data_IF_229651041399
#
_entry.id   IF_229651041399
#
_cell.length_a   1.000
_cell.length_b   1.000
_cell.length_c   1.000
_cell.angle_alpha   90.00
_cell.angle_beta   90.00
_cell.angle_gamma   90.00
#
_symmetry.space_group_name_H-M   'P 1'
#
loop_
_entity.id
_entity.type
_entity.pdbx_description
1 polymer ?
#
# COMPACT_ATOMS: atom_id res chain seq x y z
N UNK A 1 -1.83 15.91 3.21
CA UNK A 1 -1.06 16.54 3.85
C UNK A 1 -0.18 16.61 2.59
N UNK A 2 0.98 17.55 1.78
CA UNK A 2 1.43 17.55 0.33
C UNK A 2 2.69 16.13 0.96
N UNK A 3 3.00 15.75 -0.83
CA UNK A 3 4.26 15.23 -0.47
C UNK A 3 5.61 15.63 -0.50
N UNK A 4 6.47 15.44 0.38
CA UNK A 4 7.76 15.70 0.39
C UNK A 4 8.52 14.49 -0.17
N UNK A 5 9.38 15.23 -0.32
CA UNK A 5 11.21 14.22 -0.92
C UNK A 5 11.29 13.44 0.31
N UNK A 6 11.60 12.17 0.78
CA UNK A 6 11.87 12.13 1.58
C UNK A 6 13.52 11.81 1.89
N UNK A 7 14.17 12.65 2.35
CA UNK A 7 15.76 13.10 3.21
C UNK A 7 16.21 11.62 3.64
N UNK A 8 14.86 11.32 4.46
CA UNK A 8 16.13 10.07 5.82
C UNK A 8 16.31 8.84 4.97
N UNK A 9 17.55 8.70 6.06
CA UNK A 9 18.27 7.23 5.58
C UNK A 9 17.78 6.33 6.31
N UNK A 10 16.84 6.28 7.18
CA UNK A 10 16.04 5.30 8.37
C UNK A 10 14.98 4.77 7.49
N UNK A 11 14.25 5.21 6.45
CA UNK A 11 13.50 4.81 5.94
C UNK A 11 13.54 4.03 4.49
N UNK A 12 12.53 2.94 3.99
CA UNK A 12 12.83 2.42 2.94
C UNK A 12 11.98 3.35 2.01
N UNK A 13 10.76 4.14 1.69
CA UNK A 13 10.47 5.06 0.97
C UNK A 13 11.01 5.86 0.71
N UNK A 14 10.80 6.84 -0.87
CA UNK A 14 11.52 7.34 -1.28
C UNK A 14 10.92 8.89 -1.89
N UNK A 15 9.62 8.79 -1.14
CA UNK A 15 8.65 10.13 -0.91
C UNK A 15 7.87 9.99 0.31
N UNK A 16 7.53 10.68 1.47
CA UNK A 16 6.95 10.81 2.51
C UNK A 16 6.04 11.84 2.47
N UNK A 17 5.43 11.61 3.64
CA UNK A 17 3.82 13.15 4.31
C UNK A 17 4.88 13.89 4.86
N UNK A 18 4.42 15.34 4.83
CA UNK A 18 5.15 16.10 5.89
C UNK A 18 4.80 15.68 7.17
N UNK A 19 5.66 15.39 8.12
CA UNK A 19 5.41 14.31 9.33
C UNK A 19 6.30 15.60 10.01
N UNK A 20 6.81 16.67 9.95
CA UNK A 20 7.07 17.47 10.70
C UNK A 20 6.76 17.63 11.83
N UNK A 21 5.24 17.83 12.07
CA UNK A 21 4.47 17.96 13.06
C UNK A 21 4.61 16.75 14.29
N UNK A 22 4.83 15.66 13.89
CA UNK A 22 4.77 14.59 14.72
C UNK A 22 5.93 14.50 15.67
N UNK A 23 6.08 13.91 17.05
CA UNK A 23 7.12 13.60 17.80
C UNK A 23 7.61 12.34 17.71
N UNK A 24 8.65 12.27 17.46
CA UNK A 24 9.46 10.75 17.29
C UNK A 24 9.47 9.61 18.59
N UNK A 25 8.78 10.51 19.66
CA UNK A 25 8.32 9.44 20.82
C UNK A 25 7.39 8.95 20.41
N UNK A 26 6.82 9.42 19.86
CA UNK A 26 5.34 8.65 19.14
C UNK A 26 4.67 7.85 18.20
N UNK A 27 6.04 7.56 17.84
CA UNK A 27 6.24 6.37 17.31
C UNK A 27 5.97 5.07 17.78
N UNK A 28 5.43 4.15 17.47
CA UNK A 28 5.23 2.77 18.12
C UNK A 28 5.71 1.59 16.95
N UNK A 29 7.08 1.04 17.51
CA UNK A 29 6.99 -0.04 16.47
C UNK A 29 5.85 -1.31 16.65
N UNK A 30 6.41 -1.88 15.26
CA UNK A 30 5.44 -3.20 15.50
C UNK A 30 6.10 -4.74 15.34
N UNK A 31 6.79 -5.05 15.85
CA UNK A 31 7.78 -6.08 15.77
C UNK A 31 6.86 -7.40 15.83
N UNK A 32 6.86 -8.30 15.20
CA UNK A 32 5.88 -9.09 14.53
C UNK A 32 6.78 -10.76 14.28
N UNK A 33 6.04 -11.80 14.43
CA UNK A 33 6.49 -12.99 13.96
C UNK A 33 5.82 -13.74 12.66
N UNK A 34 6.62 -14.39 11.98
CA UNK A 34 6.20 -14.95 11.01
C UNK A 34 5.00 -15.57 11.25
N UNK A 35 3.62 -15.06 10.35
CA UNK A 35 2.67 -15.67 10.16
C UNK A 35 1.29 -14.61 10.89
N UNK A 36 1.81 -13.70 11.78
CA UNK A 36 1.26 -12.69 12.60
C UNK A 36 0.39 -11.80 11.15
N UNK A 37 -0.86 -11.26 11.62
CA UNK A 37 -1.69 -10.85 11.24
C UNK A 37 -1.70 -9.06 12.10
N UNK A 38 -1.05 -7.57 11.33
CA UNK A 38 -1.31 -6.45 11.52
C UNK A 38 -2.95 -6.00 10.85
N UNK A 39 -3.74 -5.62 11.70
CA UNK A 39 -4.80 -5.03 11.36
C UNK A 39 -4.95 -3.66 11.71
N UNK A 40 -5.27 -2.65 10.77
CA UNK A 40 -5.15 -1.30 10.60
C UNK A 40 -6.22 -0.87 10.28
N UNK A 41 -6.61 0.61 10.48
CA UNK A 41 -7.73 1.35 9.65
C UNK A 41 -6.44 2.17 8.47
N UNK A 42 -7.27 2.04 7.03
CA UNK A 42 -6.55 2.68 5.98
C UNK A 42 -6.01 4.22 5.75
N UNK A 43 -6.73 4.75 7.34
CA UNK A 43 -6.06 6.07 7.78
C UNK A 43 -5.39 6.65 8.96
N UNK A 44 -4.59 5.51 9.36
CA UNK A 44 -3.34 4.95 10.55
C UNK A 44 -2.19 5.97 9.46
N UNK A 45 -1.39 6.62 9.74
CA UNK A 45 -0.72 6.76 9.81
C UNK A 45 0.60 6.00 10.28
N UNK A 46 1.60 5.66 8.92
CA UNK A 46 2.03 4.23 9.23
C UNK A 46 3.41 4.64 7.91
N UNK A 47 4.70 3.96 8.27
CA UNK A 47 5.32 3.77 7.87
C UNK A 47 6.18 2.63 8.08
N UNK A 48 7.40 2.29 7.02
CA UNK A 48 8.78 0.83 8.02
C UNK A 48 9.90 1.95 7.37
N UNK A 49 11.26 1.07 8.04
CA UNK A 49 11.99 1.71 8.71
C UNK A 49 13.08 0.68 7.38
N UNK A 50 13.92 0.86 6.97
CA UNK A 50 14.87 0.63 6.23
C UNK A 50 15.38 -1.09 6.50
N UNK A 51 15.53 -1.90 5.41
CA UNK A 51 15.79 -2.76 6.38
C UNK A 51 17.89 -3.12 5.99
N UNK A 52 18.10 -3.13 7.07
CA UNK A 52 19.52 -3.02 6.76
C UNK A 52 20.25 -4.16 7.30
N UNK A 53 19.91 -5.37 7.16
CA UNK A 53 20.71 -6.28 6.88
C UNK A 53 21.13 -6.84 5.20
N UNK A 54 22.50 -7.67 5.17
CA UNK A 54 22.39 -7.64 4.27
C UNK A 54 22.04 -8.82 3.23
N UNK A 55 21.60 -10.33 3.85
CA UNK A 55 21.45 -11.24 3.54
C UNK A 55 20.03 -11.92 3.64
N UNK A 56 19.26 -11.32 4.70
CA UNK A 56 17.81 -11.76 4.61
C UNK A 56 16.68 -10.45 4.41
N UNK A 57 15.57 -10.73 3.82
CA UNK A 57 14.38 -10.41 3.27
C UNK A 57 13.31 -9.83 4.22
N UNK A 58 12.59 -8.82 4.61
CA UNK A 58 10.95 -9.23 5.29
C UNK A 58 10.08 -9.03 4.55
N UNK A 59 9.48 -10.27 4.22
CA UNK A 59 7.89 -10.29 3.44
C UNK A 59 6.78 -9.84 4.30
N UNK A 60 5.55 -9.17 3.15
CA UNK A 60 4.05 -9.10 3.36
C UNK A 60 3.38 -9.39 2.62
N UNK A 61 2.47 -9.92 2.54
CA UNK A 61 1.39 -10.21 2.35
C UNK A 61 0.05 -8.95 2.92
N UNK A 62 -0.24 -7.47 1.88
CA UNK A 62 -0.82 -6.55 2.22
C UNK A 62 -2.53 -6.94 1.15
N UNK A 63 -3.15 -7.10 2.15
CA UNK A 63 -4.45 -7.06 1.74
C UNK A 63 -5.45 -5.65 2.42
N UNK A 64 -6.51 -5.11 1.22
CA UNK A 64 -6.97 -3.80 1.87
C UNK A 64 -8.59 -4.33 1.60
N UNK A 65 -9.02 -4.04 2.55
CA UNK A 65 -10.74 -4.42 2.86
C UNK A 65 -11.53 -3.12 2.60
N UNK A 66 -12.80 -2.86 2.23
CA UNK A 66 -13.25 -2.01 2.08
C UNK A 66 -14.96 -1.95 1.95
N UNK A 67 -15.70 -1.35 2.45
CA UNK A 67 -17.31 -1.74 2.01
C UNK A 67 -17.62 -2.03 0.25
N UNK A 68 -18.07 -2.40 -0.17
CA UNK A 68 -18.98 -2.89 -1.69
C UNK A 68 -19.47 -1.71 -2.00
N UNK A 69 -20.31 -0.85 -0.82
CA UNK A 69 -21.08 0.36 -0.52
C UNK A 69 -19.93 1.65 -1.32
N UNK A 70 -18.84 1.46 -1.31
CA UNK A 70 -17.65 2.48 -1.55
C UNK A 70 -17.23 2.53 -2.68
N UNK A 71 -16.90 3.61 -3.66
CA UNK A 71 -16.20 3.98 -4.39
C UNK A 71 -14.86 3.92 -5.00
N UNK A 72 -13.97 2.79 -5.64
CA UNK A 72 -12.51 2.72 -5.41
C UNK A 72 -12.17 3.25 -6.74
N UNK A 73 -11.83 4.55 -6.81
CA UNK A 73 -10.98 5.60 -7.47
C UNK A 73 -9.73 5.02 -7.43
N UNK A 74 -8.79 3.85 -7.85
CA UNK A 74 -7.35 3.73 -7.83
C UNK A 74 -7.21 2.99 -8.60
N UNK A 75 -5.65 3.88 -9.54
CA UNK A 75 -5.49 3.49 -10.64
C UNK A 75 -4.38 2.91 -10.71
N UNK A 76 -3.58 2.66 -9.36
CA UNK A 76 -2.48 1.72 -9.09
C UNK A 76 -1.84 2.45 -9.51
N UNK A 77 -1.13 3.58 -9.08
CA UNK A 77 0.05 4.53 -9.20
C UNK A 77 -0.04 4.75 -10.95
N UNK A 78 -0.99 4.86 -11.43
CA UNK A 78 -0.83 4.97 -13.45
C UNK A 78 -0.95 3.70 -14.15
N UNK A 79 -0.60 2.35 -13.21
CA UNK A 79 -0.78 1.06 -14.29
C UNK A 79 -3.07 1.29 -14.88
N UNK A 80 -3.22 1.87 -14.33
CA UNK A 80 -4.56 1.56 -15.12
C UNK A 80 -4.95 2.69 -15.05
N UNK A 81 -5.99 2.69 -16.76
CA UNK A 81 -6.84 4.18 -16.45
C UNK A 81 -7.54 4.43 -14.99
N UNK A 82 -7.67 5.94 -14.90
CA UNK A 82 -8.61 6.48 -13.60
C UNK A 82 -9.72 5.99 -14.12
N UNK A 83 -10.53 5.89 -12.79
CA UNK A 83 -11.79 5.51 -13.10
C UNK A 83 -12.69 5.97 -11.76
N UNK A 84 -13.73 5.96 -11.75
CA UNK A 84 -14.80 6.79 -10.62
C UNK A 84 -14.65 5.17 -9.47
N UNK A 85 -15.45 3.86 -9.73
CA UNK A 85 -15.03 2.33 -9.53
C UNK A 85 -14.10 1.56 -10.14
N UNK A 86 -13.20 1.13 -9.77
CA UNK A 86 -12.09 0.11 -10.21
C UNK A 86 -12.48 -1.24 -9.62
N UNK A 87 -13.72 -2.05 -9.97
CA UNK A 87 -14.32 -3.15 -9.90
C UNK A 87 -13.50 -4.24 -9.92
N UNK A 88 -12.19 -4.27 -9.54
CA UNK A 88 -10.81 -5.36 -9.57
C UNK A 88 -10.94 -5.84 -8.15
N UNK A 89 -11.94 -6.81 -7.64
CA UNK A 89 -12.40 -6.78 -6.21
C UNK A 89 -12.81 -8.31 -6.09
N UNK A 90 -12.78 -8.72 -4.87
CA UNK A 90 -13.34 -9.64 -4.19
C UNK A 90 -14.17 -9.66 -3.28
N UNK A 91 -15.44 -10.13 -3.69
CA UNK A 91 -16.34 -10.09 -2.45
C UNK A 91 -16.03 -11.10 -0.75
N UNK A 92 -15.72 -10.96 -0.25
CA UNK A 92 -15.16 -12.08 0.95
C UNK A 92 -16.54 -12.09 1.87
N UNK A 93 -17.10 -11.37 1.92
CA UNK A 93 -18.34 -11.35 2.82
C UNK A 93 -20.02 -10.02 2.70
N UNK A 94 -20.82 -11.11 2.58
CA UNK A 94 -22.33 -9.88 2.46
C UNK A 94 -22.08 -9.98 1.13
N UNK A 95 -23.40 -8.90 0.88
CA UNK A 95 -23.62 -9.14 -0.58
C UNK A 95 -23.43 -7.83 -1.40
N UNK A 96 -22.88 -7.81 -2.83
CA UNK A 96 -22.48 -6.55 -3.80
C UNK A 96 -23.67 -5.69 -3.92
N UNK A 97 -24.01 -4.59 -3.52
CA UNK A 97 -24.52 -4.04 -3.65
C UNK A 97 -25.06 -3.22 -4.82
N UNK A 98 -24.11 -3.28 -6.16
CA UNK A 98 -24.15 -3.04 -7.06
C UNK A 98 -23.29 -4.45 -8.06
N UNK A 99 -24.00 -5.64 -7.86
CA UNK A 99 -23.78 -6.88 -8.66
C UNK A 99 -24.37 -6.67 -10.34
N UNK A 100 -25.21 -5.55 -10.86
CA UNK A 100 -25.02 -5.75 -11.64
C UNK A 100 -24.09 -4.93 -12.66
N UNK A 101 -22.85 -4.43 -12.25
CA UNK A 101 -21.52 -3.79 -12.71
C UNK A 101 -20.98 -5.04 -12.91
N UNK A 102 -19.94 -4.63 -14.24
CA UNK A 102 -18.98 -6.25 -14.46
C UNK A 102 -18.00 -5.45 -12.79
N UNK A 103 -17.23 -7.28 -12.30
CA UNK A 103 -16.05 -7.20 -11.56
C UNK A 103 -15.03 -7.74 -12.76
N UNK A 104 -14.17 -6.76 -12.81
CA UNK A 104 -12.81 -7.24 -13.49
C UNK A 104 -11.69 -8.14 -13.11
N UNK A 105 -10.94 -8.44 -13.56
CA UNK A 105 -9.47 -8.92 -13.05
C UNK A 105 -8.49 -8.36 -13.94
N UNK A 106 -7.81 -7.54 -13.67
CA UNK A 106 -6.74 -6.58 -14.12
C UNK A 106 -5.38 -6.27 -13.58
N UNK A 107 -5.81 -6.55 -11.98
CA UNK A 107 -4.12 -6.82 -11.26
C UNK A 107 -3.61 -7.33 -11.34
N UNK A 108 -2.26 -7.72 -11.05
CA UNK A 108 -1.53 -9.37 -10.89
C UNK A 108 -0.93 -8.75 -9.57
N UNK A 109 -0.41 -9.65 -8.21
CA UNK A 109 0.01 -9.24 -6.97
C UNK A 109 1.72 -9.23 -8.06
N UNK A 110 2.53 -8.39 -7.10
CA UNK A 110 4.05 -8.22 -7.80
C UNK A 110 4.97 -7.88 -6.37
N UNK A 111 6.03 -8.25 -6.38
CA UNK A 111 6.88 -7.59 -5.53
C UNK A 111 7.19 -6.16 -5.82
N UNK A 112 7.76 -5.69 -4.85
CA UNK A 112 8.01 -4.20 -5.31
C UNK A 112 9.46 -3.57 -5.79
N UNK A 113 10.42 -4.43 -5.70
CA UNK A 113 11.62 -4.59 -5.94
C UNK A 113 11.47 -4.82 -7.40
N UNK A 114 10.66 -5.85 -8.15
CA UNK A 114 10.37 -6.52 -9.60
C UNK A 114 10.04 -4.75 -10.53
N UNK A 115 8.93 -4.29 -9.63
CA UNK A 115 8.54 -3.05 -10.60
C UNK A 115 9.55 -1.81 -10.27
N UNK A 116 10.41 -1.60 -9.30
CA UNK A 116 11.51 -0.79 -9.17
C UNK A 116 12.50 -0.57 -10.32
N UNK A 117 12.73 -1.75 -10.59
CA UNK A 117 13.38 -2.19 -11.34
C UNK A 117 13.12 -1.84 -12.94
N UNK A 118 11.81 -1.69 -13.25
CA UNK A 118 10.98 -1.25 -14.54
C UNK A 118 11.39 0.49 -14.43
N UNK A 119 11.46 0.71 -13.22
CA UNK A 119 11.65 2.64 -13.35
C UNK A 119 12.90 2.84 -13.81
N UNK A 120 14.26 2.08 -13.06
CA UNK A 120 15.38 2.46 -13.56
C UNK A 120 15.87 2.06 -14.79
N UNK A 121 15.00 1.41 -15.93
CA UNK A 121 15.51 1.12 -16.99
C UNK A 121 15.20 1.54 -18.43
N UNK A 122 15.01 2.53 -17.81
CA UNK A 122 13.87 3.45 -19.06
C UNK A 122 15.06 4.68 -18.78
N UNK A 123 15.70 5.08 -18.28
CA UNK A 123 17.03 6.31 -18.31
C UNK A 123 17.58 6.05 -19.27
#
# INVERSE_FOLDING_TARGET
MPRVKNNSHEYADVDTVDVSGYKQEEIIPVEVKSGTVVFFNGYVLHSSLRNKTANNFRTALVNHYMSAESMLPWDQDGKLPPTEDLRDIVIVAGEDPYAGKPIVNLNKPYLRPEVLAIKVKNG
#
